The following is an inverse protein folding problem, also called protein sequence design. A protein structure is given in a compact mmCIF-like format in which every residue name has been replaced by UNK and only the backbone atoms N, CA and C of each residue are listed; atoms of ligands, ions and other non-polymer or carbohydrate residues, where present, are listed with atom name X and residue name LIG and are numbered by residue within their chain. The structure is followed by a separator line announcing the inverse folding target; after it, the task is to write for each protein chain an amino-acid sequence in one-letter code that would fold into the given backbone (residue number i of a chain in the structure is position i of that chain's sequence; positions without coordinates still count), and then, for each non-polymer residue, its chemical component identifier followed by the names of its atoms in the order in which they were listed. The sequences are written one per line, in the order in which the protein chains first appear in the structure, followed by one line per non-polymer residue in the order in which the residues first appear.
data_IF_531373829432
#
_entry.id   IF_531373829432
#
_cell.length_a   1.000
_cell.length_b   1.000
_cell.length_c   1.000
_cell.angle_alpha   90.00
_cell.angle_beta   90.00
_cell.angle_gamma   90.00
#
_symmetry.space_group_name_H-M   'P 1'
#
loop_
_entity.id
_entity.type
_entity.pdbx_description
1 polymer ?
#
# COMPACT_ATOMS: atom_id res chain seq x y z
N UNK A 1 -20.96 -5.17 2.00
CA UNK A 1 -21.71 -6.21 1.94
C UNK A 1 -21.41 -7.66 1.39
N UNK A 2 -20.31 -7.68 0.72
CA UNK A 2 -19.90 -9.29 0.60
C UNK A 2 -18.95 -9.41 1.79
N UNK A 3 -17.57 -9.01 2.25
CA UNK A 3 -16.72 -8.70 2.75
C UNK A 3 -18.11 -9.51 4.46
N UNK A 4 -18.47 -9.17 4.68
CA UNK A 4 -19.70 -9.43 5.74
C UNK A 4 -20.94 -10.36 5.64
N UNK A 5 -20.98 -10.78 4.51
CA UNK A 5 -21.53 -12.15 4.16
C UNK A 5 -20.42 -13.22 4.37
N UNK A 6 -19.08 -13.21 3.77
CA UNK A 6 -17.91 -13.90 4.05
C UNK A 6 -17.63 -14.43 5.64
N UNK A 7 -18.09 -13.59 6.20
CA UNK A 7 -17.88 -13.05 7.82
C UNK A 7 -19.35 -14.06 8.41
N UNK A 8 -20.30 -13.86 7.50
CA UNK A 8 -21.65 -14.50 8.33
C UNK A 8 -21.70 -16.18 7.59
N UNK A 9 -21.16 -16.58 6.53
CA UNK A 9 -20.84 -18.09 6.19
C UNK A 9 -20.40 -18.66 6.98
N UNK A 10 -18.83 -17.80 7.32
CA UNK A 10 -17.98 -18.61 7.88
C UNK A 10 -18.29 -19.12 9.47
N UNK A 11 -18.76 -17.89 10.33
CA UNK A 11 -19.34 -18.13 11.44
C UNK A 11 -20.56 -19.34 11.24
N UNK A 12 -21.61 -18.91 10.20
CA UNK A 12 -22.17 -20.25 10.15
C UNK A 12 -21.31 -21.67 9.99
N UNK A 13 -20.55 -22.06 9.56
CA UNK A 13 -20.25 -22.89 9.03
C UNK A 13 -19.16 -23.73 10.13
N UNK A 14 -18.67 -22.34 11.22
CA UNK A 14 -17.78 -22.56 12.43
C UNK A 14 -16.32 -23.16 12.16
N UNK A 15 -15.71 -22.13 10.64
CA UNK A 15 -14.82 -21.82 10.27
C UNK A 15 -14.43 -20.66 10.68
N UNK A 16 -12.96 -21.16 10.72
CA UNK A 16 -12.23 -18.70 11.02
C UNK A 16 -11.83 -18.61 9.29
N UNK A 17 -12.50 -17.11 8.89
CA UNK A 17 -11.71 -16.64 7.93
C UNK A 17 -10.54 -15.50 8.46
N UNK A 18 -9.57 -15.90 7.42
CA UNK A 18 -8.24 -14.72 8.39
C UNK A 18 -8.04 -13.95 6.56
N UNK A 19 -7.79 -12.75 6.55
CA UNK A 19 -7.47 -12.30 5.86
C UNK A 19 -5.50 -11.87 6.16
N UNK A 20 -5.12 -12.15 5.05
CA UNK A 20 -3.41 -12.43 4.83
C UNK A 20 -2.89 -10.95 3.84
N UNK A 21 -2.29 -10.13 4.70
CA UNK A 21 -1.96 -8.99 4.12
C UNK A 21 -0.23 -9.26 4.16
N UNK A 22 0.19 -9.76 2.85
CA UNK A 22 1.58 -10.49 3.24
C UNK A 22 2.31 -9.90 4.00
N UNK A 23 2.99 -7.81 4.30
CA UNK A 23 3.60 -7.39 4.41
C UNK A 23 3.51 -7.63 5.74
N UNK A 24 2.42 -7.35 6.63
CA UNK A 24 2.28 -7.41 8.19
C UNK A 24 3.26 -8.24 8.70
N UNK A 25 3.04 -10.03 8.12
CA UNK A 25 3.43 -11.37 8.86
C UNK A 25 4.85 -11.02 8.34
N UNK A 26 5.70 -10.33 7.13
CA UNK A 26 6.64 -10.28 7.51
C UNK A 26 7.50 -9.69 8.43
N UNK A 27 9.27 -10.65 8.37
CA UNK A 27 9.89 -10.33 9.71
C UNK A 27 10.08 -8.83 9.78
N UNK A 28 10.42 -8.27 8.75
CA UNK A 28 10.52 -6.61 9.41
C UNK A 28 9.70 -6.16 10.03
N UNK A 29 8.36 -6.24 9.93
CA UNK A 29 7.00 -5.97 10.66
C UNK A 29 7.14 -6.49 11.90
N UNK A 30 7.02 -7.18 12.09
CA UNK A 30 7.12 -8.35 13.13
C UNK A 30 8.17 -7.54 14.59
N UNK A 31 9.25 -7.81 13.70
CA UNK A 31 10.54 -7.12 14.74
C UNK A 31 10.38 -5.95 14.90
N UNK A 32 9.98 -4.32 13.86
CA UNK A 32 9.83 -3.19 14.61
C UNK A 32 8.38 -3.23 15.96
N UNK A 33 7.29 -4.23 15.91
CA UNK A 33 6.32 -4.43 16.54
C UNK A 33 6.80 -4.92 17.62
N UNK A 34 8.05 -5.84 17.58
CA UNK A 34 8.34 -6.77 19.14
C UNK A 34 9.27 -5.16 19.32
N UNK A 35 9.94 -4.13 19.00
CA UNK A 35 11.13 -3.29 19.35
C UNK A 35 10.13 -2.04 19.89
N UNK A 36 8.76 -1.69 19.16
CA UNK A 36 7.62 -0.99 20.14
C UNK A 36 7.06 -1.22 21.35
N UNK A 37 6.61 -3.19 21.33
CA UNK A 37 5.73 -3.37 22.38
C UNK A 37 6.63 -3.63 23.51
N UNK A 38 8.50 -3.89 23.64
CA UNK A 38 9.32 -3.64 24.78
C UNK A 38 9.45 -2.51 25.15
N UNK A 39 9.02 -1.22 24.77
CA UNK A 39 9.42 -0.19 25.27
C UNK A 39 10.59 0.14 24.98
N UNK A 40 11.50 -0.59 24.14
CA UNK A 40 13.07 -0.11 24.18
C UNK A 40 13.27 0.66 23.41
N UNK A 41 12.72 1.69 22.37
CA UNK A 41 12.19 2.87 21.91
C UNK A 41 11.98 3.72 22.88
N UNK A 42 11.01 3.76 23.81
CA UNK A 42 10.08 4.48 25.01
C UNK A 42 8.57 4.47 24.07
N UNK A 43 7.77 5.53 24.22
CA UNK A 43 6.49 5.36 24.03
C UNK A 43 6.47 5.76 22.26
N UNK A 44 5.45 5.14 21.92
CA UNK A 44 5.28 5.05 20.12
C UNK A 44 4.82 6.48 20.09
N UNK A 45 4.72 7.61 19.02
CA UNK A 45 3.99 8.89 19.50
C UNK A 45 3.48 8.84 17.74
N UNK A 46 4.36 8.52 16.61
CA UNK A 46 4.07 8.90 15.34
C UNK A 46 4.71 7.33 14.29
N UNK A 47 4.25 6.93 13.47
CA UNK A 47 4.59 6.47 12.54
C UNK A 47 4.57 6.69 10.52
N UNK A 48 5.66 6.92 9.98
CA UNK A 48 5.85 7.29 8.67
C UNK A 48 5.98 6.13 7.89
N UNK A 49 5.08 5.53 6.88
CA UNK A 49 5.27 4.97 5.90
C UNK A 49 5.38 5.12 4.45
N UNK A 50 6.37 4.84 3.88
CA UNK A 50 6.27 5.70 2.26
C UNK A 50 6.92 4.66 1.87
N UNK A 51 6.12 4.31 0.02
CA UNK A 51 6.12 3.75 -1.14
C UNK A 51 6.66 4.37 -2.23
N UNK A 52 7.53 4.34 -2.65
CA UNK A 52 7.38 4.69 -3.92
C UNK A 52 7.87 3.94 -5.07
N UNK A 53 7.13 3.73 -6.21
CA UNK A 53 7.02 2.24 -6.75
C UNK A 53 7.06 2.74 -8.37
N UNK A 54 7.11 1.81 -9.38
CA UNK A 54 6.42 1.38 -10.47
C UNK A 54 5.63 1.36 -11.16
N UNK A 55 4.79 1.16 -10.23
CA UNK A 55 3.15 0.12 -9.91
C UNK A 55 2.33 0.06 -11.37
N UNK A 56 2.29 1.65 -11.72
CA UNK A 56 1.43 2.39 -12.59
C UNK A 56 2.45 1.68 -14.12
N UNK A 57 3.86 1.75 -14.24
CA UNK A 57 4.05 1.49 -15.26
C UNK A 57 4.56 0.34 -16.01
N UNK A 58 4.11 -1.12 -14.60
CA UNK A 58 3.88 -2.58 -14.81
C UNK A 58 2.75 -2.89 -15.59
N UNK A 59 2.76 -3.91 -16.32
CA UNK A 59 1.71 -4.78 -16.96
C UNK A 59 0.36 -4.59 -15.47
N UNK A 60 -0.74 -4.83 -16.25
CA UNK A 60 -1.61 -4.64 -15.36
C UNK A 60 -2.66 -5.85 -15.79
N UNK A 61 -3.48 -6.20 -15.10
CA UNK A 61 -4.90 -7.03 -15.79
C UNK A 61 -6.06 -6.08 -15.82
N UNK A 62 -6.94 -6.43 -16.30
CA UNK A 62 -8.46 -5.56 -16.64
C UNK A 62 -8.82 -4.46 -15.69
N UNK A 63 -8.91 -5.52 -14.60
CA UNK A 63 -9.44 -5.19 -13.25
C UNK A 63 -8.67 -4.47 -12.23
N UNK A 64 -7.48 -4.50 -12.16
CA UNK A 64 -6.15 -3.70 -12.10
C UNK A 64 -6.64 -1.99 -12.74
N UNK A 65 -6.89 -1.96 -14.11
CA UNK A 65 -6.94 -0.70 -14.46
C UNK A 65 -8.68 -0.22 -14.22
N UNK A 66 -9.40 -1.12 -14.07
CA UNK A 66 -10.61 -0.71 -13.67
C UNK A 66 -10.67 0.15 -11.86
N UNK A 67 -11.65 0.76 -11.76
CA UNK A 67 -11.45 1.66 -10.41
C UNK A 67 -12.49 1.07 -9.93
N UNK A 68 -13.99 0.63 -10.42
CA UNK A 68 -14.94 0.22 -10.45
C UNK A 68 -15.01 -1.05 -9.41
N UNK A 69 -13.91 -2.34 -9.98
CA UNK A 69 -13.63 -3.49 -9.86
C UNK A 69 -12.41 -3.29 -8.71
N UNK A 70 -12.36 -2.20 -7.96
CA UNK A 70 -11.11 -2.56 -7.16
C UNK A 70 -9.38 -1.93 -7.67
N UNK A 71 -9.44 -1.14 -8.88
CA UNK A 71 -8.50 -1.29 -9.20
C UNK A 71 -7.88 0.13 -8.47
N UNK A 72 -6.36 0.19 -9.04
CA UNK A 72 -5.70 1.45 -8.20
C UNK A 72 -4.77 1.19 -7.41
N UNK A 73 -4.01 1.98 -7.11
CA UNK A 73 -3.34 2.01 -5.77
C UNK A 73 -3.61 2.29 -5.05
N UNK A 74 -4.60 2.86 -4.42
CA UNK A 74 -5.35 2.89 -2.89
C UNK A 74 -6.24 1.39 -2.69
N UNK A 75 -6.42 0.66 -3.66
CA UNK A 75 -7.20 -0.45 -3.93
C UNK A 75 -6.34 -1.82 -3.30
N UNK A 76 -5.31 -1.25 -4.30
CA UNK A 76 -4.19 -2.87 -5.02
C UNK A 76 -3.15 -2.87 -3.73
N UNK A 77 -2.90 -1.46 -2.95
CA UNK A 77 -1.47 -1.66 -1.99
C UNK A 77 -1.94 -1.38 -0.67
N UNK A 78 -2.73 0.15 -0.69
CA UNK A 78 -3.44 0.60 0.46
C UNK A 78 -3.42 -0.39 1.45
N UNK A 79 -4.50 -1.53 1.06
CA UNK A 79 -4.41 -2.66 2.46
C UNK A 79 -3.65 -3.04 2.74
N UNK A 80 -2.22 -3.35 2.48
CA UNK A 80 -1.13 -3.68 2.69
C UNK A 80 -0.35 -2.74 4.07
N UNK A 81 -0.43 -1.21 3.38
CA UNK A 81 0.44 -0.47 4.18
C UNK A 81 -0.87 -0.01 5.40
N UNK A 82 -2.33 0.10 5.00
CA UNK A 82 -3.24 0.30 6.30
C UNK A 82 -3.21 -0.71 7.46
N UNK A 83 -2.96 -2.09 7.37
CA UNK A 83 -2.55 -3.66 8.19
C UNK A 83 -1.34 -3.44 8.52
N UNK A 84 -0.33 -2.72 8.16
CA UNK A 84 1.00 -2.21 8.39
C UNK A 84 1.06 -1.84 9.34
N UNK A 85 0.63 -0.51 9.04
CA UNK A 85 0.29 0.75 10.08
C UNK A 85 -0.43 0.26 11.21
N UNK A 86 -1.54 -0.53 11.67
CA UNK A 86 -2.37 -0.76 12.09
C UNK A 86 -1.62 -1.56 13.03
N UNK A 87 -0.91 -2.95 12.25
CA UNK A 87 -0.05 -3.60 13.10
C UNK A 87 1.08 -2.69 14.16
N UNK A 88 1.52 -1.95 13.49
CA UNK A 88 3.00 -1.36 14.61
C UNK A 88 2.11 -0.13 15.65
N UNK A 89 0.92 0.49 15.39
CA UNK A 89 0.24 1.79 16.38
C UNK A 89 -0.40 0.92 16.97
N UNK A 90 -1.11 -0.67 17.24
CA UNK A 90 -0.99 -1.21 18.05
C UNK A 90 -2.41 -0.93 18.65
N UNK A 91 -4.00 -0.48 17.98
CA UNK A 91 -4.93 -0.25 18.29
C UNK A 91 -6.03 -0.09 17.20
N UNK A 92 -6.91 0.79 17.79
CA UNK A 92 -8.26 0.84 16.67
C UNK A 92 -8.31 2.48 16.55
N UNK A 93 -8.73 2.44 15.19
CA UNK A 93 -8.29 3.57 14.42
C UNK A 93 -9.29 5.27 14.68
N UNK A 94 -9.56 5.91 15.17
CA UNK A 94 -10.13 7.11 15.52
C UNK A 94 -10.58 7.92 14.63
N UNK A 95 -9.68 8.35 13.72
CA UNK A 95 -10.33 8.60 12.54
C UNK A 95 -8.77 8.81 11.32
N UNK A 96 -9.33 8.56 10.12
CA UNK A 96 -8.35 8.86 8.73
C UNK A 96 -8.97 10.10 7.94
N UNK A 97 -7.67 10.56 7.27
CA UNK A 97 -8.01 11.41 6.45
C UNK A 97 -7.24 10.77 4.75
N UNK A 98 -7.39 11.29 3.76
CA UNK A 98 -6.96 11.09 2.79
C UNK A 98 -7.11 11.94 1.45
N UNK A 99 -5.99 11.69 0.72
CA UNK A 99 -6.03 12.11 -0.47
C UNK A 99 -5.39 11.35 -1.82
N UNK A 100 -6.24 11.26 -2.96
CA UNK A 100 -5.96 9.80 -3.69
C UNK A 100 -5.74 10.93 -4.89
N UNK A 101 -4.43 10.77 -5.87
CA UNK A 101 -4.18 11.20 -7.34
C UNK A 101 -3.93 10.26 -8.30
N UNK A 102 -4.80 11.02 -9.27
CA UNK A 102 -5.09 10.58 -10.56
C UNK A 102 -4.18 10.95 -11.25
N UNK A 103 -3.14 10.77 -11.76
CA UNK A 103 -2.24 11.89 -12.51
C UNK A 103 -1.46 11.13 -13.80
N UNK A 104 -1.95 10.05 -14.78
CA UNK A 104 -1.43 9.43 -15.77
C UNK A 104 -2.55 9.26 -16.99
N UNK A 105 -2.67 10.25 -17.97
CA UNK A 105 -3.40 10.16 -18.91
C UNK A 105 -3.97 8.74 -18.93
N UNK A 106 -3.07 7.62 -19.62
CA UNK A 106 -3.08 6.53 -20.10
C UNK A 106 -3.29 5.77 -19.21
N UNK A 107 -4.03 5.45 -18.09
CA UNK A 107 -4.31 4.81 -17.02
C UNK A 107 -5.72 5.55 -16.19
N UNK A 108 -6.52 5.54 -16.19
CA UNK A 108 -7.53 6.36 -15.74
C UNK A 108 -7.85 5.41 -14.34
N UNK A 109 -7.00 5.12 -13.45
CA UNK A 109 -7.11 4.99 -12.00
C UNK A 109 -6.07 5.77 -11.35
N UNK A 110 -6.51 6.06 -9.70
CA UNK A 110 -5.55 6.38 -8.85
C UNK A 110 -4.00 6.00 -8.65
N UNK A 111 -3.04 6.55 -9.01
CA UNK A 111 -1.75 5.41 -9.05
C UNK A 111 -0.67 6.83 -7.64
N UNK A 112 -1.99 7.08 -6.67
CA UNK A 112 -1.35 7.88 -5.55
C UNK A 112 -2.05 8.02 -4.43
N UNK A 113 -1.62 7.37 -3.30
CA UNK A 113 -2.44 8.70 -2.29
C UNK A 113 -1.47 8.82 -0.98
N UNK A 114 -2.00 9.92 -0.20
CA UNK A 114 -1.83 10.06 1.01
C UNK A 114 -2.59 9.77 2.06
N UNK A 115 -2.37 9.31 2.84
CA UNK A 115 -3.42 8.99 4.25
C UNK A 115 -2.92 9.29 5.81
N UNK A 116 -3.55 9.96 6.62
CA UNK A 116 -3.35 10.44 7.68
C UNK A 116 -4.10 9.32 8.93
N UNK A 117 -3.86 9.51 9.54
CA UNK A 117 -3.94 8.34 10.72
C UNK A 117 -4.15 8.40 12.39
N UNK A 118 -5.34 8.75 12.87
CA UNK A 118 -5.37 9.33 14.92
C UNK A 118 -5.39 8.08 15.11
N UNK A 119 -4.84 7.02 16.21
CA UNK A 119 -5.25 5.95 16.79
C UNK A 119 -5.85 6.23 18.04
N UNK A 120 -6.79 5.68 18.59
CA UNK A 120 -7.40 6.09 19.62
C UNK A 120 -6.69 6.25 21.09
N UNK A 121 -5.68 5.74 21.15
CA UNK A 121 -3.96 6.01 21.87
C UNK A 121 -3.37 7.35 21.79
N UNK A 122 -3.78 7.87 20.99
CA UNK A 122 -2.91 9.06 20.39
C UNK A 122 -2.13 9.07 19.58
N UNK A 123 -1.29 8.25 19.22
CA UNK A 123 -0.42 7.91 17.95
C UNK A 123 -1.04 7.76 16.81
N UNK A 124 -0.17 8.80 16.03
CA UNK A 124 -0.44 9.49 14.35
C UNK A 124 0.44 8.60 13.69
N UNK A 125 -0.38 8.39 12.49
CA UNK A 125 0.15 7.93 10.69
C UNK A 125 0.38 8.54 9.96
N UNK A 126 1.29 8.47 9.09
CA UNK A 126 1.55 8.81 7.57
C UNK A 126 1.50 7.43 6.67
N UNK A 127 0.70 7.14 5.81
CA UNK A 127 1.00 6.29 5.04
C UNK A 127 0.80 7.08 2.96
N UNK A 128 1.66 6.69 2.89
CA UNK A 128 2.01 7.52 1.64
C UNK A 128 2.00 6.27 0.30
N UNK A 129 1.60 5.97 -0.51
CA UNK A 129 2.09 5.61 -1.73
C UNK A 129 2.12 6.35 -2.92
N UNK A 130 3.03 6.18 -3.80
CA UNK A 130 3.57 6.78 -5.33
C UNK A 130 3.60 5.93 -6.33
N UNK A 131 2.65 5.55 -6.67
CA UNK A 131 3.07 4.09 -7.97
C UNK A 131 3.36 4.84 -9.72
N UNK A 132 3.80 5.77 -9.45
CA UNK A 132 4.10 6.62 -10.85
C UNK A 132 5.76 5.75 -11.35
N UNK A 133 6.35 6.00 -10.93
CA UNK A 133 8.09 5.35 -11.27
C UNK A 133 8.85 6.78 -11.63
N UNK A 134 8.36 8.07 -10.64
CA UNK A 134 9.76 8.88 -10.92
C UNK A 134 10.44 8.28 -10.11
N UNK A 135 10.79 8.14 -9.04
CA UNK A 135 11.99 7.41 -8.44
C UNK A 135 11.37 6.11 -7.62
N UNK A 136 12.04 5.13 -7.14
CA UNK A 136 11.44 4.21 -6.10
C UNK A 136 12.59 4.59 -4.64
N UNK A 137 12.13 3.76 -3.60
CA UNK A 137 12.96 3.50 -2.13
C UNK A 137 14.30 3.24 -2.52
N UNK A 138 14.40 2.20 -3.38
CA UNK A 138 15.32 1.20 -4.01
C UNK A 138 16.54 2.70 -4.71
N UNK A 139 15.93 4.09 -5.15
CA UNK A 139 16.97 4.45 -5.63
C UNK A 139 17.20 5.62 -4.19
N UNK A 140 16.93 5.49 -3.20
CA UNK A 140 17.55 6.13 -2.00
C UNK A 140 17.97 5.20 -1.11
N UNK A 141 17.49 4.08 -1.00
CA UNK A 141 18.11 3.02 -0.32
C UNK A 141 19.57 2.16 -0.45
N UNK A 142 19.79 2.45 -2.11
CA UNK A 142 20.64 1.77 -3.16
C UNK A 142 19.99 0.43 -3.46
N UNK A 143 20.42 -0.06 -4.33
CA UNK A 143 20.13 -1.16 -5.22
C UNK A 143 19.37 -2.26 -4.50
N UNK A 144 18.49 -2.83 -4.77
CA UNK A 144 18.00 -3.79 -4.70
C UNK A 144 17.73 -4.89 -5.89
N UNK A 145 18.14 -5.83 -5.59
CA UNK A 145 17.76 -6.82 -6.87
C UNK A 145 15.86 -7.08 -7.24
N UNK A 146 16.15 -6.79 -8.51
CA UNK A 146 14.88 -7.35 -9.19
C UNK A 146 13.71 -5.89 -9.22
N UNK A 147 14.49 -4.59 -9.24
CA UNK A 147 13.78 -3.02 -9.12
C UNK A 147 14.09 -2.56 -10.51
N UNK A 148 13.18 -1.70 -11.18
CA UNK A 148 13.50 -1.02 -12.46
C UNK A 148 14.45 0.08 -12.08
N UNK A 149 15.08 0.23 -13.07
CA UNK A 149 15.66 1.46 -13.08
C UNK A 149 15.25 2.73 -13.50
N UNK A 150 15.73 3.80 -13.29
CA UNK A 150 15.23 5.17 -13.93
C UNK A 150 15.32 5.19 -15.22
N UNK A 151 15.86 4.63 -16.12
CA UNK A 151 16.17 4.55 -17.93
C UNK A 151 15.21 3.43 -17.98
N UNK A 152 14.70 2.56 -17.20
CA UNK A 152 13.92 1.18 -17.53
C UNK A 152 12.33 2.30 -17.17
N UNK A 153 11.72 2.96 -16.62
CA UNK A 153 10.69 3.64 -16.10
C UNK A 153 10.85 4.61 -17.13
N UNK A 154 11.42 5.34 -17.44
CA UNK A 154 11.72 6.48 -18.34
C UNK A 154 11.22 5.90 -20.50
N UNK A 155 11.93 5.05 -20.36
CA UNK A 155 11.22 3.97 -21.48
C UNK A 155 10.39 3.15 -21.45
N UNK A 156 9.63 2.97 -20.49
CA UNK A 156 7.97 2.69 -20.57
C UNK A 156 7.55 3.59 -20.42
N UNK A 157 7.33 4.41 -19.84
CA UNK A 157 6.27 5.94 -19.69
C UNK A 157 6.32 6.10 -21.67
N UNK A 158 7.79 6.35 -22.19
CA UNK A 158 7.74 6.85 -23.62
C UNK A 158 7.05 5.28 -24.17
N UNK A 159 6.75 4.70 -24.15
CA UNK A 159 5.90 3.44 -24.54
C UNK A 159 4.78 3.53 -24.92
N UNK A 160 4.03 4.02 -23.26
CA UNK A 160 2.76 4.17 -22.96
C UNK A 160 2.01 5.22 -23.61
N UNK A 161 3.52 6.24 -23.77
CA UNK A 161 2.69 7.83 -24.46
C UNK A 161 2.15 7.59 -26.04
N UNK A 162 3.72 6.83 -26.41
CA UNK A 162 3.47 6.63 -28.22
C UNK A 162 2.38 5.46 -28.19
N UNK A 163 1.97 4.68 -27.48
CA UNK A 163 0.64 3.57 -27.46
C UNK A 163 1.41 2.45 -27.89
N UNK A 164 2.41 2.29 -27.75
CA UNK A 164 3.70 1.43 -28.62
C UNK A 164 3.24 0.19 -27.12
N UNK A 165 3.01 0.31 -26.07
CA UNK A 165 3.29 -0.76 -25.10
C UNK A 165 2.12 -1.57 -25.08
N UNK A 166 2.30 -3.23 -25.34
CA UNK A 166 1.13 -4.28 -25.09
C UNK A 166 1.16 -4.45 -23.39
N UNK A 167 -0.14 -4.13 -23.06
CA UNK A 167 0.21 -4.62 -21.37
C UNK A 167 -0.09 -6.25 -21.52
#
# INVERSE_FOLDING_TARGET
AETEKMVEECEKAGVKLVCAHTASFGLPYRTMRKVITSGAIGELKSITLLAYTDWMLRPRTEDELDFAQGGGVPYRQGPHQIDSVRLLGGGMLKSVYATIGQWMPERSIPGYYNAHFKFESGVVATALHNGYGYFTLGDINGPSEGRSSIESTVAIRKQMRDGTRNE
#
